data_IF_605199697058
#
_entry.id   IF_605199697058
#
_cell.length_a   1.000
_cell.length_b   1.000
_cell.length_c   1.000
_cell.angle_alpha   90.00
_cell.angle_beta   90.00
_cell.angle_gamma   90.00
#
_symmetry.space_group_name_H-M   'P 1'
#
loop_
_entity.id
_entity.type
_entity.pdbx_description
1 polymer ?
#
# COMPACT_ATOMS: atom_id res chain seq x y z
N UNK A 1 21.40 47.29 -27.19
CA UNK A 1 21.75 45.49 -27.46
C UNK A 1 23.40 45.36 -26.68
N UNK A 2 22.93 45.01 -25.76
CA UNK A 2 23.98 44.33 -24.14
C UNK A 2 24.82 43.05 -24.36
N UNK A 3 25.79 43.43 -24.62
CA UNK A 3 26.24 42.36 -24.35
C UNK A 3 27.86 43.02 -23.67
N UNK A 4 27.96 42.88 -22.43
CA UNK A 4 28.79 43.45 -21.79
C UNK A 4 29.43 42.79 -20.57
N UNK A 5 30.52 41.85 -20.63
CA UNK A 5 31.66 41.46 -19.54
C UNK A 5 30.90 40.50 -18.10
N UNK A 6 32.18 39.15 -18.29
CA UNK A 6 32.69 39.39 -17.43
C UNK A 6 33.62 37.88 -17.02
N UNK A 7 34.38 37.67 -17.81
CA UNK A 7 35.39 36.52 -17.42
C UNK A 7 36.19 36.84 -16.15
N UNK A 8 36.15 36.91 -15.37
CA UNK A 8 36.88 37.63 -14.16
C UNK A 8 36.26 37.24 -12.28
N UNK A 9 34.69 36.10 -12.96
CA UNK A 9 34.23 35.85 -11.85
C UNK A 9 34.17 34.44 -11.13
N UNK A 10 35.27 33.57 -11.61
CA UNK A 10 35.78 32.36 -11.62
C UNK A 10 36.40 32.21 -10.09
N UNK A 11 37.04 33.01 -9.82
CA UNK A 11 37.99 33.17 -8.53
C UNK A 11 37.37 33.11 -7.31
N UNK A 12 36.48 34.36 -7.73
CA UNK A 12 35.77 34.58 -6.09
C UNK A 12 34.61 33.50 -5.47
N UNK A 13 34.44 32.58 -6.23
CA UNK A 13 33.89 31.10 -5.98
C UNK A 13 34.08 30.33 -4.32
N UNK A 14 35.50 30.52 -3.56
CA UNK A 14 35.69 30.08 -2.80
C UNK A 14 35.50 30.56 -1.75
N UNK A 15 35.53 31.56 -1.10
CA UNK A 15 35.31 32.49 0.32
C UNK A 15 34.04 32.35 0.74
N UNK A 16 32.63 32.64 0.28
CA UNK A 16 31.45 33.40 0.78
C UNK A 16 30.55 32.24 0.66
N UNK A 17 30.80 31.07 0.22
CA UNK A 17 29.78 29.66 -0.46
C UNK A 17 29.35 29.11 0.68
N UNK A 18 29.62 29.68 2.46
CA UNK A 18 29.67 28.98 3.55
C UNK A 18 28.35 28.96 4.03
N UNK A 19 27.59 30.11 3.81
CA UNK A 19 26.26 30.46 4.54
C UNK A 19 25.18 30.79 3.98
N UNK A 20 24.88 30.88 2.60
CA UNK A 20 23.88 30.78 1.93
C UNK A 20 23.47 29.73 1.06
N UNK A 21 24.24 28.30 0.92
CA UNK A 21 24.20 27.16 0.18
C UNK A 21 23.45 25.93 0.87
N UNK A 22 22.70 26.55 2.12
CA UNK A 22 21.56 25.57 2.89
C UNK A 22 20.10 25.74 2.15
N UNK A 23 19.52 26.77 2.17
CA UNK A 23 17.91 27.25 1.47
C UNK A 23 17.30 26.35 0.12
N UNK A 24 18.27 26.23 -0.24
CA UNK A 24 18.14 25.86 -1.75
C UNK A 24 17.89 24.15 -2.30
N UNK A 25 18.03 23.13 -1.25
CA UNK A 25 18.03 21.82 -1.31
C UNK A 25 17.03 21.07 -1.38
N UNK A 26 15.30 22.07 -0.82
CA UNK A 26 14.30 21.43 -0.95
C UNK A 26 13.38 21.23 -1.34
N UNK A 27 13.37 21.42 -2.36
CA UNK A 27 12.23 20.70 -3.58
C UNK A 27 12.51 19.51 -4.27
N UNK A 28 12.14 18.56 -3.07
CA UNK A 28 11.10 17.03 -3.77
C UNK A 28 10.05 17.38 -4.06
N UNK A 29 9.85 16.43 -5.13
CA UNK A 29 9.21 16.00 -5.69
C UNK A 29 7.89 15.39 -5.02
N UNK A 30 6.65 16.07 -3.89
CA UNK A 30 5.72 15.33 -3.56
C UNK A 30 5.22 14.19 -3.81
N UNK A 31 5.45 13.03 -4.37
CA UNK A 31 4.81 12.24 -4.95
C UNK A 31 3.55 11.80 -4.18
N UNK A 32 2.73 12.64 -4.82
CA UNK A 32 1.34 12.34 -4.19
C UNK A 32 1.11 10.46 -3.79
N UNK A 33 0.89 9.84 -2.85
CA UNK A 33 0.39 8.84 -2.73
C UNK A 33 -0.89 8.50 -3.23
N UNK A 34 -0.96 8.15 -4.58
CA UNK A 34 -2.32 7.89 -4.71
C UNK A 34 -2.89 6.33 -4.21
N UNK A 35 -3.63 6.96 -3.50
CA UNK A 35 -4.02 5.51 -2.52
C UNK A 35 -5.21 4.80 -2.87
N UNK A 36 -4.88 4.12 -4.41
CA UNK A 36 -5.63 3.31 -4.93
C UNK A 36 -6.67 1.99 -4.51
N UNK A 37 -7.50 2.19 -4.14
CA UNK A 37 -8.20 1.40 -3.73
C UNK A 37 -7.44 -0.03 -3.79
N UNK A 38 -7.08 -0.54 -2.71
CA UNK A 38 -6.58 -1.98 -3.04
C UNK A 38 -7.27 -3.33 -3.38
N UNK A 39 -8.07 -3.62 -4.14
CA UNK A 39 -8.76 -4.87 -4.45
C UNK A 39 -7.99 -6.17 -4.15
N UNK A 40 -8.12 -6.54 -3.15
CA UNK A 40 -7.39 -8.29 -2.92
C UNK A 40 -8.71 -9.11 -3.32
N UNK A 41 -7.92 -10.01 -3.98
CA UNK A 41 -8.71 -11.45 -4.61
C UNK A 41 -7.78 -12.87 -3.65
N UNK A 42 -8.94 -13.80 -3.49
CA UNK A 42 -8.57 -15.05 -3.41
C UNK A 42 -9.13 -16.09 -2.82
N UNK A 43 -8.53 -17.17 -2.46
CA UNK A 43 -9.55 -18.44 -2.49
C UNK A 43 -9.09 -18.90 -0.26
N UNK A 44 -10.21 -18.86 0.07
CA UNK A 44 -10.14 -19.59 1.39
C UNK A 44 -10.13 -20.94 1.34
N UNK A 45 -9.62 -22.27 1.76
CA UNK A 45 -9.69 -23.51 1.43
C UNK A 45 -9.38 -24.21 2.97
N UNK A 46 -9.96 -25.20 3.13
CA UNK A 46 -9.56 -26.20 4.19
C UNK A 46 -8.13 -26.70 3.83
N UNK A 47 -7.80 -27.52 4.85
CA UNK A 47 -6.79 -28.38 5.31
C UNK A 47 -6.11 -29.19 3.47
N UNK A 48 -7.89 -29.70 3.24
CA UNK A 48 -7.41 -30.70 1.92
C UNK A 48 -7.22 -30.23 0.65
N UNK A 49 -7.01 -28.66 0.83
CA UNK A 49 -7.00 -27.30 -0.56
C UNK A 49 -7.97 -27.14 -1.42
N UNK A 50 -9.48 -28.06 -0.53
CA UNK A 50 -10.96 -27.80 -0.90
C UNK A 50 -11.48 -26.21 -0.92
N UNK A 51 -11.72 -25.46 -1.54
CA UNK A 51 -12.51 -24.08 -1.22
C UNK A 51 -13.98 -24.65 -0.27
N UNK A 52 -13.83 -23.11 0.36
CA UNK A 52 -14.79 -23.66 2.18
C UNK A 52 -15.62 -21.99 0.93
N UNK A 53 -17.10 -22.45 0.92
CA UNK A 53 -18.11 -21.65 0.52
C UNK A 53 -18.85 -20.62 2.06
N UNK A 54 -19.03 -19.73 2.45
CA UNK A 54 -19.40 -19.46 2.86
C UNK A 54 -18.74 -18.11 4.35
N UNK A 55 -17.77 -18.18 4.04
CA UNK A 55 -16.92 -17.71 4.51
C UNK A 55 -16.72 -16.06 4.83
N UNK A 56 -16.84 -15.52 5.84
CA UNK A 56 -17.06 -14.18 5.98
C UNK A 56 -15.52 -13.50 5.76
N UNK A 57 -15.13 -12.53 4.97
CA UNK A 57 -13.42 -11.65 4.82
C UNK A 57 -14.41 -10.68 5.23
N UNK A 58 -13.69 -9.55 6.38
CA UNK A 58 -13.93 -8.75 6.94
C UNK A 58 -12.59 -8.06 6.73
N UNK A 59 -12.39 -6.55 6.33
CA UNK A 59 -11.45 -5.74 6.70
C UNK A 59 -11.70 -5.62 8.07
N UNK A 60 -10.73 -5.41 9.09
CA UNK A 60 -10.46 -5.35 10.33
C UNK A 60 -10.78 -3.62 10.76
N UNK A 61 -11.44 -3.29 11.76
CA UNK A 61 -11.90 -1.61 11.84
C UNK A 61 -12.68 -1.37 11.13
N UNK A 62 -13.22 -1.90 10.13
CA UNK A 62 -14.44 -1.32 9.15
C UNK A 62 -15.25 -2.34 8.86
N UNK A 63 -16.28 -1.84 8.52
CA UNK A 63 -17.36 -2.43 8.55
C UNK A 63 -17.23 -3.53 6.53
N UNK A 64 -16.44 -2.90 5.89
CA UNK A 64 -16.32 -3.92 4.83
C UNK A 64 -15.97 -5.02 4.63
N UNK A 65 -16.84 -6.07 4.30
CA UNK A 65 -16.72 -7.29 4.68
C UNK A 65 -17.94 -7.82 3.15
N UNK A 66 -17.22 -9.24 3.12
CA UNK A 66 -17.57 -10.21 1.33
C UNK A 66 -17.73 -11.66 2.04
N UNK A 67 -18.36 -12.33 1.19
CA UNK A 67 -18.83 -13.56 1.31
C UNK A 67 -18.14 -14.17 0.55
N UNK A 68 -17.27 -15.75 0.56
CA UNK A 68 -17.15 -16.12 -0.22
C UNK A 68 -17.54 -17.00 -1.15
N UNK A 69 -17.45 -17.08 -2.47
CA UNK A 69 -18.74 -17.69 -3.10
C UNK A 69 -18.16 -19.71 -3.17
N UNK A 70 -19.02 -20.44 -3.93
CA UNK A 70 -19.24 -21.23 -4.14
C UNK A 70 -17.96 -22.58 -4.32
N UNK A 71 -16.57 -21.43 -5.08
CA UNK A 71 -15.50 -22.25 -5.18
C UNK A 71 -14.31 -21.83 -4.03
N UNK A 72 -15.34 -20.74 -3.08
CA UNK A 72 -13.96 -19.92 -1.99
C UNK A 72 -13.09 -18.79 -1.86
N UNK A 73 -13.66 -18.24 -3.62
CA UNK A 73 -13.37 -17.34 -3.70
C UNK A 73 -13.71 -15.88 -3.24
N UNK A 74 -12.84 -14.87 -3.19
CA UNK A 74 -13.34 -13.61 -2.59
C UNK A 74 -13.03 -12.43 -3.47
N UNK A 75 -13.28 -11.39 -3.30
CA UNK A 75 -13.08 -10.18 -4.09
C UNK A 75 -13.56 -9.19 -2.59
N UNK A 76 -12.43 -7.75 -2.13
CA UNK A 76 -12.58 -7.40 -1.20
C UNK A 76 -12.00 -5.84 -1.94
N UNK A 77 -12.55 -4.78 -1.90
CA UNK A 77 -12.03 -3.50 -1.87
C UNK A 77 -11.80 -2.80 -0.87
N UNK A 78 -10.56 -2.95 -0.69
CA UNK A 78 -9.97 -2.45 1.10
C UNK A 78 -9.76 -0.74 0.98
N UNK A 79 -10.12 0.04 1.86
CA UNK A 79 -10.09 1.29 2.25
C UNK A 79 -8.50 1.38 2.93
N UNK A 80 -8.00 0.84 3.12
CA UNK A 80 -6.55 0.92 3.34
C UNK A 80 -5.80 -0.08 3.16
N UNK A 81 -4.85 -0.14 2.54
CA UNK A 81 -3.80 -0.88 1.52
C UNK A 81 -2.88 -1.83 2.87
N UNK A 82 -2.99 -1.45 3.92
CA UNK A 82 -2.29 -2.43 5.47
C UNK A 82 -3.18 -2.36 5.80
N UNK A 83 -4.62 -2.66 5.68
CA UNK A 83 -5.43 -3.43 6.83
C UNK A 83 -5.16 -4.82 7.10
N UNK A 84 -5.87 -4.81 8.25
CA UNK A 84 -5.97 -7.09 8.40
C UNK A 84 -6.95 -7.49 8.02
N UNK A 85 -7.58 -8.67 7.09
CA UNK A 85 -8.68 -9.63 6.84
C UNK A 85 -8.77 -10.09 7.67
N UNK A 86 -9.48 -10.42 8.37
CA UNK A 86 -10.52 -11.13 9.42
C UNK A 86 -11.30 -12.48 8.71
N UNK A 87 -10.74 -13.35 8.30
CA UNK A 87 -11.63 -14.54 8.33
C UNK A 87 -12.30 -15.34 9.23
N UNK A 88 -13.56 -15.76 9.11
CA UNK A 88 -14.25 -15.80 9.91
C UNK A 88 -15.20 -17.30 9.84
N UNK A 89 -15.54 -18.17 10.26
CA UNK A 89 -16.15 -18.56 9.48
C UNK A 89 -17.08 -20.15 10.73
N UNK A 90 -18.70 -19.99 10.61
CA UNK A 90 -18.77 -21.18 11.58
C UNK A 90 -18.36 -22.11 12.44
N UNK A 91 -18.01 -22.42 13.49
CA UNK A 91 -16.99 -24.01 13.73
C UNK A 91 -15.41 -23.89 13.39
N UNK A 92 -15.23 -22.69 12.83
CA UNK A 92 -13.89 -22.63 12.16
C UNK A 92 -12.69 -21.40 13.61
N UNK A 93 -11.97 -21.27 13.73
CA UNK A 93 -11.10 -20.55 14.82
C UNK A 93 -10.69 -19.18 13.23
N UNK A 94 -11.28 -17.71 14.16
CA UNK A 94 -10.93 -16.52 13.58
C UNK A 94 -9.77 -16.57 12.82
N UNK A 95 -9.20 -16.01 11.83
CA UNK A 95 -7.73 -16.07 11.50
C UNK A 95 -7.29 -14.48 10.69
N UNK A 96 -6.74 -13.83 11.57
CA UNK A 96 -6.28 -12.99 11.34
C UNK A 96 -4.95 -12.20 10.16
N UNK A 97 -5.29 -12.02 9.11
CA UNK A 97 -4.04 -11.93 8.19
C UNK A 97 -3.72 -10.46 7.57
N UNK A 98 -2.66 -9.66 7.94
CA UNK A 98 -2.55 -8.32 7.27
C UNK A 98 -2.06 -8.79 6.04
N UNK A 99 -2.94 -7.56 4.83
CA UNK A 99 -2.87 -7.67 3.26
C UNK A 99 -1.04 -7.16 3.14
N UNK A 100 -1.09 -8.00 2.15
CA UNK A 100 0.57 -8.17 1.45
C UNK A 100 0.95 -8.03 0.21
N UNK A 101 -0.70 -7.95 -0.44
CA UNK A 101 -0.73 -8.08 -2.21
C UNK A 101 -1.88 -8.09 -2.24
N UNK A 102 -2.10 -8.20 -4.07
CA UNK A 102 -3.38 -7.91 -4.05
C UNK A 102 -4.41 -9.69 -4.39
N UNK A 103 -3.14 -10.63 -4.10
CA UNK A 103 -3.74 -11.70 -4.15
C UNK A 103 -3.40 -12.64 -3.42
N UNK A 104 -4.65 -13.38 -2.23
CA UNK A 104 -3.95 -13.91 -0.99
C UNK A 104 -5.06 -14.82 -0.93
N UNK A 105 -4.19 -16.68 -0.61
CA UNK A 105 -4.66 -17.61 -0.44
C UNK A 105 -5.06 -17.84 1.40
N UNK A 106 -5.80 -18.38 1.71
CA UNK A 106 -5.72 -18.36 3.27
C UNK A 106 -6.67 -19.64 3.07
N UNK A 107 -5.93 -20.22 4.48
CA UNK A 107 -6.28 -21.87 5.11
C UNK A 107 -7.04 -21.69 6.47
N UNK A 108 -8.13 -21.96 6.37
CA UNK A 108 -8.47 -22.68 7.34
C UNK A 108 -8.41 -23.64 8.08
N UNK A 109 -8.40 -24.08 9.96
CA UNK A 109 -7.87 -25.19 10.23
C UNK A 109 -8.73 -25.93 11.27
#
# INVERSE_FOLDING_TARGET
MSFKTSTKNTLCRLINCGFIAILTLTFSPVSAQNSTPTEVRGQVTDKSGTGIPGVSVKEKSTQNAVITNDEGKYSIKLQNPNSTLVFSYIGFNSLEKNVTGGMMNVGLL
#
